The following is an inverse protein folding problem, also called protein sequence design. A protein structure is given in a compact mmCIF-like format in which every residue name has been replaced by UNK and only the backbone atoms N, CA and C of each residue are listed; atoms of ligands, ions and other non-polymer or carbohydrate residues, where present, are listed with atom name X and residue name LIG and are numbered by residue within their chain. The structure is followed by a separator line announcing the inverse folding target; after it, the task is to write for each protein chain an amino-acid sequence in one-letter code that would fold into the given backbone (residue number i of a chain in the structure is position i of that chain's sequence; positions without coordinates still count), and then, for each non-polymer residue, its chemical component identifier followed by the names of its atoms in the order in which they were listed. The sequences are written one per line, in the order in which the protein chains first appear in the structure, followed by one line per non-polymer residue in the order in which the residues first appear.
data_IF_697217690516
#
_entry.id   IF_697217690516
#
_cell.length_a   1.000
_cell.length_b   1.000
_cell.length_c   1.000
_cell.angle_alpha   90.00
_cell.angle_beta   90.00
_cell.angle_gamma   90.00
#
_symmetry.space_group_name_H-M   'P 1'
#
loop_
_entity.id
_entity.type
_entity.pdbx_description
1 polymer ?
#
# COMPACT_ATOMS: atom_id res chain seq x y z
N UNK A 1 2.67 -25.99 -6.00
CA UNK A 1 2.68 -24.94 -5.51
C UNK A 1 3.76 -24.27 -6.38
N UNK A 2 3.35 -23.03 -6.80
CA UNK A 2 4.40 -22.51 -7.53
C UNK A 2 5.21 -21.76 -6.45
N UNK A 3 6.49 -21.72 -7.16
CA UNK A 3 8.03 -21.09 -6.29
C UNK A 3 7.90 -19.99 -6.08
N UNK A 4 7.23 -18.91 -7.36
CA UNK A 4 7.51 -17.44 -6.56
C UNK A 4 6.32 -17.06 -5.46
N UNK A 5 4.98 -17.75 -5.41
CA UNK A 5 4.20 -17.73 -4.68
C UNK A 5 4.66 -17.51 -2.92
N UNK A 6 5.50 -19.29 -3.24
CA UNK A 6 6.29 -19.51 -2.28
C UNK A 6 7.14 -18.48 -1.47
N UNK A 7 8.33 -18.29 -2.29
CA UNK A 7 9.10 -16.78 -2.26
C UNK A 7 8.81 -15.67 -1.76
N UNK A 8 6.73 -15.49 -2.12
CA UNK A 8 6.43 -14.32 -1.59
C UNK A 8 5.93 -14.18 -0.65
N UNK A 9 5.22 -15.55 0.00
CA UNK A 9 5.10 -16.02 1.17
C UNK A 9 6.42 -15.98 2.38
N UNK A 10 7.25 -16.52 1.79
CA UNK A 10 8.14 -16.40 2.95
C UNK A 10 8.65 -15.10 2.89
N UNK A 11 8.83 -14.34 1.92
CA UNK A 11 8.94 -12.95 2.23
C UNK A 11 8.39 -11.68 3.09
N UNK A 12 6.98 -12.23 3.05
CA UNK A 12 6.23 -11.35 3.82
C UNK A 12 6.00 -12.15 5.13
N UNK A 13 6.27 -13.22 5.21
CA UNK A 13 6.27 -14.15 6.88
C UNK A 13 7.77 -13.41 7.63
N UNK A 14 8.58 -13.99 6.49
CA UNK A 14 9.95 -12.61 7.21
C UNK A 14 9.80 -11.00 7.56
N UNK A 15 9.12 -11.17 6.54
CA UNK A 15 8.85 -8.66 7.12
C UNK A 15 8.18 -8.96 7.90
N UNK A 16 7.12 -10.07 8.11
CA UNK A 16 5.86 -9.51 9.88
C UNK A 16 6.81 -10.55 10.63
N UNK A 17 7.71 -11.73 10.83
CA UNK A 17 8.36 -12.04 11.54
C UNK A 17 9.27 -11.09 11.94
N UNK A 18 10.50 -9.82 11.70
CA UNK A 18 11.06 -9.39 11.68
C UNK A 18 9.88 -8.15 11.97
N UNK A 19 9.11 -7.78 11.92
CA UNK A 19 8.19 -6.77 12.35
C UNK A 19 8.07 -7.27 14.26
N UNK A 20 7.44 -8.41 14.00
CA UNK A 20 7.04 -8.77 15.42
C UNK A 20 8.58 -9.17 16.38
N UNK A 21 9.44 -9.61 15.81
CA UNK A 21 10.49 -9.71 16.59
C UNK A 21 11.27 -8.75 16.86
N UNK A 22 11.35 -7.88 16.06
CA UNK A 22 12.52 -6.50 16.54
C UNK A 22 12.80 -5.85 17.39
N UNK A 23 11.00 -5.54 17.44
CA UNK A 23 10.53 -4.05 18.71
C UNK A 23 8.95 -4.59 19.01
N UNK A 24 8.79 -4.74 20.29
CA UNK A 24 7.40 -4.80 20.80
C UNK A 24 6.92 -3.90 20.83
N UNK A 25 7.33 -2.10 20.17
CA UNK A 25 6.61 -1.47 19.72
C UNK A 25 5.36 -1.74 18.47
N UNK A 26 6.30 -2.37 17.64
CA UNK A 26 6.15 -2.44 16.35
C UNK A 26 4.87 -4.05 15.87
N UNK A 27 5.07 -4.68 16.67
CA UNK A 27 4.23 -5.80 17.29
C UNK A 27 2.65 -5.37 17.55
N UNK A 28 2.82 -3.99 18.72
CA UNK A 28 1.65 -3.59 19.14
C UNK A 28 0.91 -2.17 17.67
N UNK A 29 2.01 -1.65 16.96
CA UNK A 29 1.39 -1.58 15.95
C UNK A 29 0.11 -2.25 14.68
N UNK A 30 0.77 -3.17 14.48
CA UNK A 30 0.36 -4.34 13.45
C UNK A 30 -0.92 -4.74 14.83
N UNK A 31 -0.66 -5.36 15.74
CA UNK A 31 -1.91 -5.25 16.71
C UNK A 31 -3.37 -4.37 16.57
N UNK A 32 -2.38 -3.07 16.59
CA UNK A 32 -3.49 -2.00 16.60
C UNK A 32 -4.23 -1.81 15.39
N UNK A 33 -3.44 -2.29 14.22
CA UNK A 33 -4.28 -2.05 12.88
C UNK A 33 -5.16 -3.39 12.52
N UNK A 34 -5.20 -4.69 12.84
CA UNK A 34 -5.55 -5.58 12.86
C UNK A 34 -6.83 -5.62 14.03
N UNK A 35 -6.88 -4.64 14.96
CA UNK A 35 -8.25 -4.21 15.73
C UNK A 35 -9.08 -3.37 14.73
N UNK A 36 -8.66 -2.49 13.78
CA UNK A 36 -9.36 -2.03 13.16
C UNK A 36 -10.33 -2.47 12.62
N UNK A 37 -10.24 -3.18 12.10
CA UNK A 37 -11.18 -4.34 11.43
C UNK A 37 -9.97 -4.90 10.19
N UNK A 38 -11.00 -6.63 10.40
CA UNK A 38 -10.30 -7.70 9.43
C UNK A 38 -10.13 -7.32 8.05
N UNK A 39 -11.35 -6.17 7.57
CA UNK A 39 -10.84 -6.11 5.95
C UNK A 39 -9.64 -5.05 5.66
N UNK A 40 -9.43 -4.08 6.71
CA UNK A 40 -7.96 -3.30 7.03
C UNK A 40 -6.81 -3.91 7.11
N UNK A 41 -6.76 -5.26 7.74
CA UNK A 41 -5.51 -6.07 7.94
C UNK A 41 -5.72 -6.70 6.71
N UNK A 42 -6.72 -7.75 6.09
CA UNK A 42 -6.23 -8.40 4.82
C UNK A 42 -5.90 -7.16 3.61
N UNK A 43 -6.72 -6.28 3.58
CA UNK A 43 -6.23 -5.00 2.58
C UNK A 43 -4.26 -4.79 2.88
N UNK A 44 -3.85 -4.44 3.51
CA UNK A 44 -2.65 -4.69 4.13
C UNK A 44 -1.49 -5.30 3.86
N UNK A 45 -2.10 -6.84 4.68
CA UNK A 45 -1.36 -7.97 3.83
C UNK A 45 -1.31 -8.21 2.41
N UNK A 46 -2.31 -7.53 1.95
CA UNK A 46 -2.04 -7.40 0.01
C UNK A 46 -1.35 -7.17 -0.61
N UNK A 47 -1.73 -5.58 0.26
CA UNK A 47 -0.73 -4.56 -0.32
C UNK A 47 0.75 -4.65 -0.08
N UNK A 48 1.29 -5.00 0.87
CA UNK A 48 2.18 -5.68 1.19
C UNK A 48 2.43 -6.58 0.14
N UNK A 49 1.79 -7.64 -0.15
CA UNK A 49 2.62 -8.94 -0.78
C UNK A 49 2.10 -8.03 -2.55
N UNK A 50 1.54 -7.36 -3.33
CA UNK A 50 1.33 -6.87 -3.98
C UNK A 50 2.81 -5.74 -4.43
N UNK A 51 3.18 -4.79 -3.40
CA UNK A 51 4.35 -4.26 -3.09
C UNK A 51 5.34 -4.64 -3.42
N UNK A 52 5.67 -6.19 -3.16
CA UNK A 52 7.07 -6.76 -3.03
C UNK A 52 7.11 -7.16 -4.65
N UNK A 53 5.80 -7.91 -5.26
CA UNK A 53 5.81 -8.61 -6.41
C UNK A 53 6.09 -7.44 -7.28
N UNK A 54 5.60 -6.19 -7.19
CA UNK A 54 5.54 -4.79 -7.95
C UNK A 54 7.07 -4.78 -7.90
N UNK A 55 7.51 -4.60 -6.84
CA UNK A 55 9.33 -4.41 -6.70
C UNK A 55 10.14 -5.06 -7.37
N UNK A 56 10.00 -6.26 -7.41
CA UNK A 56 10.90 -7.39 -7.87
C UNK A 56 10.63 -7.69 -9.27
N UNK A 57 9.54 -7.00 -10.11
CA UNK A 57 9.42 -7.06 -11.19
C UNK A 57 9.69 -6.05 -12.26
N UNK A 58 9.99 -4.58 -11.13
CA UNK A 58 10.75 -3.88 -11.58
C UNK A 58 12.12 -3.86 -11.38
N UNK A 59 12.71 -4.78 -10.64
CA UNK A 59 14.02 -5.01 -10.67
C UNK A 59 15.05 -4.71 -9.66
N UNK A 60 14.20 -4.74 -7.99
CA UNK A 60 14.87 -4.96 -6.94
C UNK A 60 14.80 -5.77 -6.45
N UNK A 61 16.42 -6.13 -6.45
CA UNK A 61 16.90 -7.44 -5.82
C UNK A 61 17.31 -7.40 -4.28
N UNK A 62 17.54 -5.92 -3.96
CA UNK A 62 18.16 -6.07 -1.90
C UNK A 62 17.34 -5.95 -1.02
N UNK A 63 17.87 -7.21 -0.47
CA UNK A 63 16.21 -8.02 0.56
C UNK A 63 16.13 -7.03 1.14
N UNK A 64 16.52 -5.66 1.77
CA UNK A 64 16.67 -4.49 2.87
C UNK A 64 15.36 -3.68 1.62
N UNK A 65 15.14 -3.53 0.53
CA UNK A 65 14.33 -2.68 -0.19
C UNK A 65 12.77 -3.61 -0.26
N UNK A 66 13.34 -5.22 -0.52
CA UNK A 66 11.61 -5.34 -0.27
C UNK A 66 11.59 -5.40 0.94
N UNK A 67 11.79 -5.85 2.25
CA UNK A 67 11.58 -6.11 3.42
C UNK A 67 11.14 -4.26 3.93
N UNK A 68 11.60 -3.40 3.30
CA UNK A 68 11.21 -2.46 3.58
C UNK A 68 9.62 -1.97 2.95
N UNK A 69 9.27 -2.47 1.63
CA UNK A 69 8.61 -2.49 0.39
C UNK A 69 7.18 -3.42 1.24
N UNK A 70 7.49 -4.15 1.90
CA UNK A 70 6.98 -5.32 2.45
C UNK A 70 6.21 -4.56 3.82
N UNK A 71 7.52 -3.92 4.36
CA UNK A 71 6.85 -3.26 6.25
C UNK A 71 5.78 -1.95 6.11
N UNK A 72 6.35 -0.84 4.57
CA UNK A 72 5.46 0.13 4.79
C UNK A 72 3.76 -0.59 3.72
N UNK A 73 4.18 -1.14 3.04
CA UNK A 73 2.46 -2.27 2.51
C UNK A 73 1.87 -2.35 4.11
N UNK A 74 2.19 -3.24 5.09
CA UNK A 74 1.62 -3.79 6.00
C UNK A 74 1.11 -2.32 6.81
N UNK A 75 2.27 -1.40 6.71
CA UNK A 75 1.86 -0.14 7.53
C UNK A 75 1.45 1.11 6.94
N UNK A 76 0.66 1.12 5.62
CA UNK A 76 0.12 2.57 5.17
C UNK A 76 -0.79 3.02 6.09
N UNK A 77 -1.61 2.17 6.36
CA UNK A 77 -2.91 2.69 6.64
C UNK A 77 -3.09 2.53 8.10
N UNK A 78 -1.78 2.30 8.97
CA UNK A 78 -1.82 2.43 10.27
C UNK A 78 -2.82 3.76 11.05
N UNK A 79 -2.29 5.33 10.45
CA UNK A 79 -3.02 6.53 10.39
C UNK A 79 -4.85 5.74 10.86
N UNK A 80 -5.32 5.28 9.99
CA UNK A 80 -6.24 4.95 9.97
C UNK A 80 -7.10 4.57 11.50
N UNK A 81 -6.32 3.92 12.27
CA UNK A 81 -6.98 4.35 14.00
C UNK A 81 -6.95 5.49 14.67
N UNK A 82 -6.64 6.04 13.84
CA UNK A 82 -7.13 7.51 14.49
C UNK A 82 -7.99 8.72 14.16
N UNK A 83 -8.93 7.84 13.22
CA UNK A 83 -10.09 8.50 12.82
C UNK A 83 -11.53 7.93 13.29
N UNK A 84 -12.44 8.66 12.98
CA UNK A 84 -13.03 8.39 13.81
C UNK A 84 -13.88 6.98 12.71
N UNK A 85 -14.35 5.76 13.57
CA UNK A 85 -15.10 4.72 13.17
C UNK A 85 -16.24 4.91 12.14
N UNK A 86 -17.08 5.95 12.34
CA UNK A 86 -18.09 5.86 11.30
C UNK A 86 -17.59 6.32 10.27
N UNK A 87 -16.26 7.29 9.79
CA UNK A 87 -15.61 7.44 8.68
C UNK A 87 -15.11 6.59 7.75
N UNK A 88 -14.72 5.62 8.77
CA UNK A 88 -13.90 4.78 8.30
C UNK A 88 -15.09 3.47 7.17
N UNK A 89 -16.20 3.57 8.33
CA UNK A 89 -17.13 2.60 7.55
C UNK A 89 -17.75 3.45 6.30
N UNK A 90 -17.38 4.90 6.09
CA UNK A 90 -18.30 5.31 5.07
C UNK A 90 -17.80 5.31 3.71
N UNK A 91 -18.63 5.39 2.81
CA UNK A 91 -17.37 5.39 1.33
C UNK A 91 -17.47 6.72 0.80
N UNK A 92 -15.93 7.12 0.21
CA UNK A 92 -15.31 7.96 -0.16
C UNK A 92 -16.80 9.15 -0.89
N UNK A 93 -17.10 8.36 -1.61
CA UNK A 93 -17.98 9.07 -3.22
C UNK A 93 -19.45 9.52 -1.53
N UNK A 94 -19.41 9.55 -0.27
CA UNK A 94 -20.52 9.86 0.45
C UNK A 94 -19.93 10.78 1.97
N UNK A 95 -18.65 10.93 1.37
CA UNK A 95 -17.86 12.12 2.30
C UNK A 95 -18.56 13.08 1.97
N UNK A 96 -18.76 14.44 2.68
CA UNK A 96 -18.40 15.80 2.95
C UNK A 96 -16.99 16.20 2.78
N UNK A 97 -16.79 17.61 2.16
CA UNK A 97 -15.34 18.24 1.99
C UNK A 97 -15.22 18.17 3.28
N UNK A 98 -15.57 18.41 4.63
CA UNK A 98 -14.94 18.33 5.86
C UNK A 98 -14.11 16.74 6.46
N UNK A 99 -15.35 16.05 6.16
CA UNK A 99 -14.89 14.68 6.09
C UNK A 99 -13.67 13.94 5.48
N UNK A 100 -13.43 14.51 3.90
CA UNK A 100 -12.27 13.90 3.24
C UNK A 100 -11.36 14.59 3.62
N UNK A 101 -11.51 16.13 4.17
CA UNK A 101 -9.73 16.33 5.09
C UNK A 101 -9.63 15.68 5.95
N UNK A 102 -10.62 15.25 7.00
CA UNK A 102 -10.66 14.76 8.41
C UNK A 102 -9.82 12.90 7.65
N UNK A 103 -10.45 12.65 6.61
CA UNK A 103 -10.07 11.03 6.13
C UNK A 103 -8.62 11.31 5.87
N UNK A 104 -8.08 12.38 4.48
CA UNK A 104 -6.64 12.47 4.27
C UNK A 104 -5.57 12.53 5.47
N UNK A 105 -5.90 13.27 6.60
CA UNK A 105 -4.67 13.03 7.78
C UNK A 105 -4.44 11.79 8.24
N UNK A 106 -4.97 10.63 8.24
CA UNK A 106 -4.31 9.42 8.40
C UNK A 106 -3.56 8.95 7.86
N UNK A 107 -2.43 9.21 6.73
CA UNK A 107 -1.41 9.24 6.17
C UNK A 107 -0.31 9.89 6.94
N UNK A 108 -0.91 11.31 7.56
CA UNK A 108 0.36 12.19 8.44
C UNK A 108 0.25 11.68 9.40
N UNK A 109 -1.35 11.37 10.25
CA UNK A 109 -1.02 10.71 11.66
C UNK A 109 -0.14 9.28 12.33
N UNK A 110 -0.30 8.54 10.29
CA UNK A 110 0.25 7.23 10.58
C UNK A 110 2.33 7.53 10.43
N UNK A 111 2.27 8.25 9.59
CA UNK A 111 3.56 8.76 9.88
C UNK A 111 3.99 9.19 11.07
N UNK A 112 3.52 10.28 11.58
CA UNK A 112 4.01 10.80 12.95
C UNK A 112 3.86 9.62 14.05
N UNK A 113 3.03 8.79 14.04
CA UNK A 113 3.41 7.26 14.82
C UNK A 113 4.33 6.71 14.67
N UNK A 114 4.91 6.74 13.10
CA UNK A 114 5.90 5.78 12.44
C UNK A 114 7.66 6.29 13.46
N UNK A 115 7.37 8.02 13.42
CA UNK A 115 8.77 7.91 13.58
C UNK A 115 8.29 8.46 15.04
N UNK A 116 7.54 8.82 15.54
CA UNK A 116 7.91 8.71 17.31
C UNK A 116 8.48 7.23 17.76
N UNK A 117 8.32 6.32 17.05
CA UNK A 117 9.12 5.27 17.75
C UNK A 117 11.01 5.17 17.23
N UNK A 118 11.53 6.10 16.77
CA UNK A 118 12.33 6.39 16.68
C UNK A 118 13.29 5.18 16.14
N UNK A 119 12.59 3.83 15.13
CA UNK A 119 13.23 2.52 15.13
C UNK A 119 12.66 2.10 13.59
N UNK A 120 11.50 2.62 12.94
CA UNK A 120 11.20 2.70 11.54
C UNK A 120 11.84 3.72 10.59
N UNK A 121 12.47 2.73 9.39
CA UNK A 121 13.07 3.37 8.56
C UNK A 121 12.46 4.37 7.61
N UNK A 122 13.02 5.57 7.72
CA UNK A 122 12.77 6.73 6.98
C UNK A 122 11.90 6.33 5.32
N UNK A 123 12.34 5.34 4.88
CA UNK A 123 11.44 4.52 3.45
C UNK A 123 10.24 4.14 3.98
N UNK A 124 10.19 3.62 4.72
CA UNK A 124 8.54 3.29 5.41
C UNK A 124 7.94 4.58 5.81
N UNK A 125 8.65 5.23 6.50
CA UNK A 125 7.85 6.25 6.70
C UNK A 125 7.44 6.79 5.84
N UNK A 126 8.16 7.26 4.72
CA UNK A 126 7.77 8.19 3.66
C UNK A 126 6.76 7.00 2.66
N UNK A 127 6.33 5.87 2.63
CA UNK A 127 6.01 4.75 2.22
C UNK A 127 4.28 5.16 3.14
N UNK A 128 4.24 5.08 3.90
CA UNK A 128 3.25 5.71 4.78
C UNK A 128 2.40 7.28 4.99
N UNK A 129 3.70 7.62 4.54
CA UNK A 129 2.96 9.27 3.76
C UNK A 129 2.53 9.83 3.14
N UNK A 130 3.20 9.35 1.76
CA UNK A 130 3.21 9.33 0.52
C UNK A 130 2.75 8.24 -0.20
N UNK A 131 1.63 7.17 0.12
CA UNK A 131 1.11 6.09 -0.30
C UNK A 131 0.11 6.48 -1.08
N UNK A 132 -0.79 7.89 -1.10
CA UNK A 132 -2.28 8.45 -1.53
C UNK A 132 -1.77 9.54 -2.84
N UNK A 133 -0.19 9.27 -2.59
CA UNK A 133 0.25 10.36 -3.93
C UNK A 133 0.23 9.55 -5.03
N UNK A 134 0.26 10.67 -6.14
CA UNK A 134 -0.21 10.27 -7.44
C UNK A 134 0.68 11.14 -9.00
N UNK A 135 1.38 10.21 -9.58
CA UNK A 135 2.19 10.84 -10.47
C UNK A 135 1.76 12.06 -11.37
N UNK A 136 0.36 12.62 -11.95
CA UNK A 136 -0.11 13.68 -11.72
C UNK A 136 -0.54 14.54 -10.80
N UNK A 137 0.31 14.11 -9.48
CA UNK A 137 -0.16 15.53 -8.16
C UNK A 137 -1.17 15.89 -7.81
N UNK A 138 -2.47 14.99 -8.22
CA UNK A 138 -3.37 14.99 -7.60
C UNK A 138 -4.35 14.24 -6.18
N UNK A 139 -3.42 13.33 -5.85
CA UNK A 139 -3.18 13.05 -4.55
C UNK A 139 -3.09 13.59 -2.97
N UNK A 140 -2.53 13.03 -2.73
CA UNK A 140 -2.80 13.11 -0.86
C UNK A 140 -1.52 12.77 0.02
N UNK A 141 -1.38 13.52 0.95
CA UNK A 141 -1.62 14.80 1.19
C UNK A 141 -0.86 16.36 1.05
N UNK A 142 0.14 15.93 0.33
CA UNK A 142 1.06 17.13 -0.40
C UNK A 142 0.95 17.18 -1.84
N UNK A 143 0.15 16.63 -2.61
CA UNK A 143 -0.20 16.78 -3.83
C UNK A 143 1.46 17.03 -4.69
N UNK A 144 1.82 16.25 -4.70
CA UNK A 144 3.35 16.10 -5.57
C UNK A 144 3.28 15.33 -6.65
N UNK A 145 3.84 15.44 -7.96
CA UNK A 145 4.43 14.79 -8.73
C UNK A 145 4.72 14.35 -8.97
N UNK A 146 5.05 13.06 -9.58
CA UNK A 146 5.70 11.58 -9.72
C UNK A 146 7.37 12.00 -9.45
N UNK A 147 8.03 12.89 -9.52
CA UNK A 147 9.50 13.42 -9.89
C UNK A 147 9.62 13.20 -7.95
N UNK A 148 8.79 13.76 -7.51
CA UNK A 148 9.32 14.41 -5.82
C UNK A 148 8.85 12.80 -5.11
N UNK A 149 7.44 12.32 -5.45
CA UNK A 149 7.64 10.85 -4.83
C UNK A 149 8.60 9.44 -4.18
N UNK A 150 8.51 9.57 -3.03
CA UNK A 150 9.68 8.28 -2.77
C UNK A 150 9.50 7.15 -3.63
N UNK A 151 10.65 6.24 -4.32
CA UNK A 151 10.48 5.29 -5.07
C UNK A 151 9.88 4.60 -4.55
N UNK A 152 9.87 4.12 -2.90
CA UNK A 152 9.25 2.71 -2.69
C UNK A 152 7.25 3.30 -2.67
N UNK A 153 7.06 4.81 -2.38
CA UNK A 153 5.86 4.97 -1.96
C UNK A 153 4.84 4.97 -3.61
N UNK A 154 5.64 5.22 -4.58
CA UNK A 154 5.20 5.05 -5.76
C UNK A 154 4.58 3.61 -6.11
N UNK A 155 5.33 2.52 -5.62
CA UNK A 155 4.77 1.17 -6.10
C UNK A 155 4.24 0.93 -4.78
N UNK A 156 3.82 1.31 -3.59
CA UNK A 156 3.03 0.97 -2.76
C UNK A 156 1.51 1.43 -3.25
N UNK A 157 1.41 2.98 -3.45
CA UNK A 157 0.35 3.75 -4.00
C UNK A 157 -0.03 2.97 -5.42
N UNK A 158 0.57 2.32 -6.21
CA UNK A 158 0.01 1.34 -7.27
C UNK A 158 -0.52 0.33 -6.10
N UNK A 159 -0.03 -0.42 -5.75
CA UNK A 159 -0.34 -1.24 -5.11
C UNK A 159 -1.67 -1.24 -4.08
N UNK A 160 -1.72 -0.40 -3.30
CA UNK A 160 -2.69 0.13 -2.54
C UNK A 160 -3.87 0.42 -3.47
N UNK A 161 -4.03 1.01 -4.67
CA UNK A 161 -5.14 1.14 -5.73
C UNK A 161 -5.82 -0.27 -6.06
N UNK A 162 -4.78 -0.75 -6.97
CA UNK A 162 -5.32 -1.72 -7.06
C UNK A 162 -5.81 -3.22 -6.36
N UNK A 163 -5.17 -3.38 -4.45
CA UNK A 163 -5.47 -4.08 -4.23
C UNK A 163 -7.23 -3.88 -3.69
N UNK A 164 -7.11 -2.22 -3.07
CA UNK A 164 -8.64 -1.60 -3.05
C UNK A 164 -9.77 -1.72 -4.46
N UNK A 165 -9.69 -2.43 -5.40
CA UNK A 165 -10.34 -2.79 -6.65
C UNK A 165 -10.31 -4.28 -6.81
N UNK A 166 -9.38 -5.41 -6.46
CA UNK A 166 -9.87 -6.25 -6.26
C UNK A 166 -10.18 -7.37 -4.36
N UNK A 167 -10.08 -6.58 -3.48
CA UNK A 167 -10.44 -6.81 -2.46
C UNK A 167 -11.89 -6.18 -2.00
N UNK A 168 -12.75 -6.93 -1.11
CA UNK A 168 -14.14 -5.92 -1.03
C UNK A 168 -14.04 -5.40 0.12
N UNK A 169 -14.27 -3.87 0.23
CA UNK A 169 -13.97 -2.90 1.19
C UNK A 169 -15.53 -1.73 1.09
N UNK A 170 -15.34 -0.87 1.65
CA UNK A 170 -16.39 0.15 2.05
C UNK A 170 -17.02 0.98 0.65
N UNK A 171 -15.15 1.53 -0.25
CA UNK A 171 -15.39 2.15 -1.81
C UNK A 171 -16.00 0.99 -2.64
N UNK A 172 -15.12 -0.12 -2.19
CA UNK A 172 -15.39 -1.00 -3.77
C UNK A 172 -15.98 -2.83 -3.32
N UNK A 173 -17.40 -2.54 -2.69
CA UNK A 173 -18.03 -3.86 -2.35
C UNK A 173 -18.47 -4.97 -2.84
N UNK A 174 -18.12 -4.32 -4.55
CA UNK A 174 -18.29 -5.65 -5.39
C UNK A 174 -17.02 -5.90 -5.44
N UNK A 175 -16.11 -6.41 -5.58
CA UNK A 175 -14.35 -6.24 -6.25
C UNK A 175 -14.31 -7.50 -7.57
N UNK A 176 -13.64 -6.40 -8.32
CA UNK A 176 -13.19 -6.76 -9.56
C UNK A 176 -12.19 -7.90 -9.40
N UNK A 177 -12.49 -8.75 -10.45
CA UNK A 177 -11.57 -9.71 -10.83
C UNK A 177 -9.97 -9.07 -11.37
N UNK A 178 -9.06 -9.85 -11.35
CA UNK A 178 -7.85 -9.00 -11.67
C UNK A 178 -7.33 -8.54 -12.84
N UNK A 179 -8.07 -8.83 -14.17
CA UNK A 179 -7.88 -8.37 -15.12
C UNK A 179 -8.69 -7.20 -15.20
N UNK A 180 -10.20 -7.08 -15.34
CA UNK A 180 -10.91 -5.61 -14.70
C UNK A 180 -10.25 -4.97 -13.94
N UNK A 181 -9.41 -5.08 -12.96
CA UNK A 181 -9.20 -3.90 -12.15
C UNK A 181 -7.78 -3.47 -12.51
N UNK A 182 -6.54 -3.82 -13.61
CA UNK A 182 -5.84 -3.56 -14.21
C UNK A 182 -6.46 -2.72 -15.29
N UNK A 183 -7.48 -3.14 -15.74
CA UNK A 183 -7.99 -2.14 -17.19
C UNK A 183 -8.73 -0.79 -16.66
N UNK A 184 -9.25 -0.67 -15.33
CA UNK A 184 -9.44 0.06 -14.95
C UNK A 184 -8.67 1.21 -14.73
N UNK A 185 -7.84 1.03 -13.93
CA UNK A 185 -6.46 1.61 -13.89
C UNK A 185 -6.31 2.48 -14.81
N UNK A 186 -6.03 1.28 -16.11
CA UNK A 186 -5.55 1.95 -17.51
C UNK A 186 -6.29 2.60 -18.10
N UNK A 187 -7.42 2.43 -18.31
CA UNK A 187 -8.26 3.17 -19.19
C UNK A 187 -9.25 4.05 -18.46
N UNK A 188 -9.39 3.56 -17.33
CA UNK A 188 -10.72 4.51 -16.46
C UNK A 188 -9.73 5.82 -15.87
N UNK A 189 -9.08 5.48 -15.46
CA UNK A 189 -8.13 6.10 -14.44
C UNK A 189 -6.87 6.95 -15.54
N UNK A 190 -6.69 6.93 -16.32
CA UNK A 190 -5.64 7.13 -17.40
C UNK A 190 -4.43 6.59 -16.65
N UNK A 191 -4.03 5.92 -15.91
CA UNK A 191 -2.45 5.51 -15.34
C UNK A 191 -2.35 6.45 -14.63
N UNK A 192 -2.85 6.95 -13.47
CA UNK A 192 -2.47 8.22 -12.89
C UNK A 192 -1.03 7.84 -11.81
N UNK A 193 -0.74 6.53 -12.33
CA UNK A 193 0.37 6.27 -11.01
C UNK A 193 1.75 6.08 -12.19
N UNK A 194 2.86 5.70 -11.08
CA UNK A 194 4.23 5.37 -12.03
C UNK A 194 4.45 4.07 -12.78
N UNK A 195 4.73 4.94 -14.12
CA UNK A 195 4.29 4.11 -15.55
C UNK A 195 5.52 3.11 -14.95
N UNK A 196 6.98 2.82 -14.81
CA UNK A 196 7.77 1.47 -14.78
C UNK A 196 6.87 0.64 -13.48
N UNK A 197 6.46 1.35 -12.39
CA UNK A 197 5.66 0.30 -11.57
C UNK A 197 4.19 -0.58 -12.20
N UNK A 198 3.47 0.15 -13.13
CA UNK A 198 1.99 0.04 -14.27
C UNK A 198 2.76 -1.26 -14.70
N UNK A 199 4.01 -1.09 -15.56
CA UNK A 199 4.10 -1.83 -16.01
C UNK A 199 5.14 -3.52 -15.55
N UNK A 200 5.22 -3.84 -14.26
CA UNK A 200 5.51 -4.50 -13.61
C UNK A 200 4.14 -5.46 -13.24
N UNK A 201 3.27 -4.38 -12.86
CA UNK A 201 2.34 -5.10 -12.23
C UNK A 201 1.20 -5.54 -13.73
N UNK A 202 1.27 -5.24 -15.09
CA UNK A 202 0.89 -5.45 -15.49
C UNK A 202 1.38 -6.65 -16.21
N UNK A 203 2.82 -6.96 -16.46
CA UNK A 203 3.05 -8.13 -16.48
C UNK A 203 3.04 -9.63 -15.94
N UNK A 204 2.69 -8.79 -14.61
CA UNK A 204 2.24 -9.85 -13.27
C UNK A 204 1.11 -10.24 -13.35
N UNK A 205 -0.05 -9.88 -13.95
CA UNK A 205 -1.39 -10.04 -14.24
C UNK A 205 -1.81 -10.73 -15.40
N UNK A 206 -1.06 -10.45 -16.76
CA UNK A 206 -1.19 -10.64 -18.21
C UNK A 206 0.19 -11.92 -18.09
N UNK A 207 0.99 -12.71 -16.88
CA UNK A 207 2.05 -13.60 -17.05
C UNK A 207 3.15 -13.53 -18.40
N UNK A 208 3.15 -11.92 -18.28
CA UNK A 208 4.23 -11.76 -19.55
C UNK A 208 5.46 -11.59 -18.68
N UNK A 209 6.59 -12.54 -19.18
CA UNK A 209 8.39 -12.83 -18.83
C UNK A 209 8.89 -11.44 -18.99
N UNK A 210 9.74 -10.89 -18.29
CA UNK A 210 10.56 -9.50 -18.95
C UNK A 210 11.53 -10.43 -20.23
N UNK A 211 11.59 -9.07 -21.20
CA UNK A 211 11.86 -9.92 -22.46
C UNK A 211 13.71 -9.11 -21.40
N UNK A 212 14.58 -10.45 -22.14
CA UNK A 212 15.95 -10.53 -21.22
C UNK A 212 16.65 -9.45 -21.89
#
# INVERSE_FOLDING_TARGET
MDLEIYNNAKQITEAVVALVETHKALSALFIALAKVSDQLLAHSVAVSTLSIMIGQNMGFQKKQTLEKLAMGGLLHDIGMKSLPPELIEKPLAAMSPEEIQIYETHAYKGMQMLQSLGIVPDDVVSIVYEHHENSIGQGFPQRIRDVKIHPLAKVTALADAYASLILPNVNCPVPKNPREALMYIEHTLGIPYNREAFRALKRLIEGEKKAA
#
